data_IF_598471623738
#
_entry.id   IF_598471623738
#
_cell.length_a   1.000
_cell.length_b   1.000
_cell.length_c   1.000
_cell.angle_alpha   90.00
_cell.angle_beta   90.00
_cell.angle_gamma   90.00
#
_symmetry.space_group_name_H-M   'P 1'
#
loop_
_entity.id
_entity.type
_entity.pdbx_description
1 polymer ?
#
# COMPACT_ATOMS: atom_id res chain seq x y z
N UNK A 1 -2.31 -26.67 28.52
CA UNK A 1 -3.05 -27.33 28.49
C UNK A 1 -1.90 -28.59 27.72
N UNK A 2 -1.78 -29.65 28.46
CA UNK A 2 -0.92 -30.74 28.28
C UNK A 2 -1.12 -31.06 26.69
N UNK A 3 -0.57 -31.93 25.79
CA UNK A 3 -0.72 -32.89 24.84
C UNK A 3 -1.15 -34.04 25.69
N UNK A 4 -2.81 -34.15 24.60
CA UNK A 4 -3.48 -35.62 25.10
C UNK A 4 -3.96 -36.73 23.39
N UNK A 5 -3.85 -37.51 24.08
CA UNK A 5 -3.99 -38.85 22.89
C UNK A 5 -5.72 -39.40 23.40
N UNK A 6 -6.74 -39.64 22.07
CA UNK A 6 -8.03 -40.14 22.30
C UNK A 6 -7.76 -41.49 21.41
N UNK A 7 -7.82 -42.52 21.86
CA UNK A 7 -7.89 -43.62 21.27
C UNK A 7 -9.54 -44.14 20.68
N UNK A 8 -9.62 -44.25 19.30
CA UNK A 8 -10.78 -44.46 18.81
C UNK A 8 -11.37 -45.62 18.73
N UNK A 9 -10.04 -46.72 18.59
CA UNK A 9 -10.79 -47.97 18.92
C UNK A 9 -10.06 -48.88 19.63
N UNK A 10 -10.45 -50.24 20.29
CA UNK A 10 -11.06 -50.80 21.43
C UNK A 10 -9.49 -51.54 21.97
N UNK A 11 -8.55 -51.73 20.65
CA UNK A 11 -7.30 -51.83 21.15
C UNK A 11 -6.36 -50.36 21.11
N UNK A 12 -5.51 -50.10 22.22
CA UNK A 12 -4.71 -49.59 22.19
C UNK A 12 -3.45 -49.65 21.53
N UNK A 13 -2.98 -50.42 21.62
CA UNK A 13 -1.62 -51.29 20.89
C UNK A 13 -1.72 -51.85 19.60
N UNK A 14 -2.80 -51.76 18.55
CA UNK A 14 -2.91 -51.87 17.41
C UNK A 14 -2.21 -50.81 16.92
N UNK A 15 -1.40 -51.42 16.08
CA UNK A 15 -0.61 -49.78 15.07
C UNK A 15 -1.34 -49.65 14.49
N UNK A 16 -2.56 -50.24 13.55
CA UNK A 16 -3.77 -49.62 13.03
C UNK A 16 -4.94 -49.02 13.66
N UNK A 17 -4.88 -48.50 14.56
CA UNK A 17 -5.62 -47.96 15.80
C UNK A 17 -5.94 -46.47 15.35
N UNK A 18 -7.02 -45.85 14.97
CA UNK A 18 -7.28 -44.05 14.47
C UNK A 18 -7.72 -43.64 16.20
N UNK A 19 -6.76 -42.40 15.84
CA UNK A 19 -6.79 -41.96 17.65
C UNK A 19 -6.88 -40.22 16.92
N UNK A 20 -7.02 -39.71 18.14
CA UNK A 20 -7.02 -38.38 18.20
C UNK A 20 -6.26 -37.41 18.93
N UNK A 21 -5.09 -36.75 18.20
CA UNK A 21 -3.87 -36.17 18.99
C UNK A 21 -4.70 -34.79 19.19
N UNK A 22 -4.62 -33.73 20.54
CA UNK A 22 -4.95 -32.40 20.81
C UNK A 22 -3.57 -31.83 21.37
N UNK A 23 -3.10 -31.21 20.66
CA UNK A 23 -2.10 -30.02 20.98
C UNK A 23 -1.99 -28.81 20.40
N UNK A 24 -1.74 -28.20 22.64
CA UNK A 24 -1.83 -26.75 22.40
C UNK A 24 -0.93 -26.06 22.19
N UNK A 25 -1.29 -25.05 21.16
CA UNK A 25 0.06 -23.62 20.95
C UNK A 25 -0.32 -22.76 21.65
N UNK A 26 0.19 -21.76 21.20
CA UNK A 26 -0.24 -20.13 21.77
C UNK A 26 -0.90 -19.57 21.86
N UNK A 27 -2.20 -19.36 20.77
CA UNK A 27 -3.31 -19.19 20.30
C UNK A 27 -4.23 -19.87 20.10
N UNK A 28 -3.95 -21.34 19.87
CA UNK A 28 -5.31 -22.35 19.58
C UNK A 28 -4.47 -23.42 19.52
N UNK A 29 -5.41 -24.57 19.26
CA UNK A 29 -5.18 -25.78 19.53
C UNK A 29 -5.60 -26.87 18.53
N UNK A 30 -4.35 -27.40 18.27
CA UNK A 30 -4.53 -28.03 17.06
C UNK A 30 -5.31 -29.83 17.07
N UNK A 31 -6.47 -30.16 16.65
CA UNK A 31 -6.68 -31.61 17.11
C UNK A 31 -6.76 -32.49 15.62
N UNK A 32 -6.11 -33.39 16.07
CA UNK A 32 -5.89 -34.14 14.83
C UNK A 32 -6.29 -35.40 14.53
N UNK A 33 -6.85 -35.66 13.81
CA UNK A 33 -7.73 -37.20 13.45
C UNK A 33 -6.11 -38.00 12.84
N UNK A 34 -5.67 -38.92 13.40
CA UNK A 34 -4.31 -39.67 12.90
C UNK A 34 -4.72 -41.13 12.92
N UNK A 35 -4.86 -41.20 11.48
CA UNK A 35 -5.59 -42.46 10.74
C UNK A 35 -4.32 -43.41 9.53
N UNK A 36 -3.11 -43.13 10.06
CA UNK A 36 -1.64 -43.19 8.98
C UNK A 36 -1.81 -44.96 9.03
N UNK A 37 -1.53 -45.57 10.31
CA UNK A 37 -1.87 -46.79 10.30
C UNK A 37 -2.95 -47.68 9.85
N UNK A 38 -4.08 -46.79 9.83
CA UNK A 38 -5.36 -47.79 9.79
C UNK A 38 -5.01 -47.76 7.76
N UNK A 39 -4.64 -46.60 7.26
CA UNK A 39 -4.43 -46.35 5.70
C UNK A 39 -3.91 -47.47 5.55
N UNK A 40 -2.49 -47.64 5.84
CA UNK A 40 -1.74 -48.64 5.62
C UNK A 40 -2.18 -50.01 5.51
N UNK A 41 -3.23 -50.34 6.72
CA UNK A 41 -3.47 -51.83 6.90
C UNK A 41 -4.53 -52.02 5.49
N UNK A 42 -5.51 -50.55 5.57
CA UNK A 42 -6.41 -50.87 4.90
C UNK A 42 -6.23 -51.06 3.35
N UNK A 43 -4.98 -50.07 2.61
CA UNK A 43 -4.22 -50.74 1.75
C UNK A 43 -3.91 -51.45 1.27
N UNK A 44 -3.25 -52.42 2.33
CA UNK A 44 -2.54 -53.79 2.09
C UNK A 44 -4.04 -54.53 1.91
N UNK A 45 -5.01 -54.36 2.21
CA UNK A 45 -6.18 -55.41 1.78
C UNK A 45 -6.81 -54.79 0.72
N UNK A 46 -6.67 -53.97 0.31
CA UNK A 46 -7.00 -53.58 -1.02
C UNK A 46 -7.79 -52.91 -1.08
N UNK A 47 -8.21 -52.25 0.12
CA UNK A 47 -9.40 -51.29 0.45
C UNK A 47 -9.25 -49.83 0.20
N UNK A 48 -10.18 -49.03 -0.51
CA UNK A 48 -9.82 -47.84 -0.03
C UNK A 48 -9.96 -46.84 0.99
N UNK A 49 -8.64 -46.42 1.21
CA UNK A 49 -9.04 -45.22 2.54
C UNK A 49 -8.96 -43.98 2.34
N UNK A 50 -9.85 -44.08 1.12
CA UNK A 50 -9.93 -42.39 0.50
C UNK A 50 -11.35 -41.92 1.61
N UNK A 51 -11.25 -40.55 1.70
CA UNK A 51 -12.24 -39.90 2.52
C UNK A 51 -13.31 -39.29 1.74
N UNK A 52 -14.85 -40.09 2.24
CA UNK A 52 -16.12 -39.46 1.51
C UNK A 52 -15.60 -38.03 0.95
N UNK A 53 -16.02 -37.34 -0.21
CA UNK A 53 -16.17 -36.20 -0.33
C UNK A 53 -16.88 -35.51 0.50
N UNK A 54 -18.18 -35.75 1.16
CA UNK A 54 -18.93 -34.85 1.98
C UNK A 54 -17.74 -34.76 3.49
N UNK A 55 -17.64 -35.93 3.89
CA UNK A 55 -16.56 -35.67 5.04
C UNK A 55 -15.23 -34.46 4.45
N UNK A 56 -14.34 -34.67 3.78
CA UNK A 56 -13.96 -33.85 3.09
C UNK A 56 -14.04 -32.03 3.02
N UNK A 57 -15.19 -32.51 2.50
CA UNK A 57 -16.34 -30.84 2.26
C UNK A 57 -16.49 -30.38 3.77
N UNK A 58 -17.20 -31.16 5.11
CA UNK A 58 -17.32 -30.59 6.02
C UNK A 58 -16.47 -30.13 7.27
N UNK A 59 -15.14 -31.11 6.61
CA UNK A 59 -13.91 -30.44 7.60
C UNK A 59 -13.09 -29.38 7.04
N UNK A 60 -13.36 -29.14 5.46
CA UNK A 60 -12.52 -27.89 4.73
C UNK A 60 -13.55 -26.90 5.58
N UNK A 61 -14.65 -26.64 5.04
CA UNK A 61 -15.64 -25.77 6.08
C UNK A 61 -15.42 -25.09 7.24
N UNK A 62 -15.41 -26.54 8.06
CA UNK A 62 -14.82 -26.23 9.62
C UNK A 62 -13.56 -25.74 9.65
N UNK A 63 -12.45 -26.32 8.62
CA UNK A 63 -11.12 -25.87 8.82
C UNK A 63 -11.23 -24.23 8.27
N UNK A 64 -12.16 -23.78 7.23
CA UNK A 64 -11.71 -22.27 7.12
C UNK A 64 -12.19 -20.94 7.78
N UNK A 65 -13.66 -21.49 8.68
CA UNK A 65 -13.92 -21.32 9.35
C UNK A 65 -13.40 -20.69 10.46
N UNK A 66 -12.72 -21.86 10.96
CA UNK A 66 -12.08 -21.66 12.35
C UNK A 66 -10.45 -21.12 11.89
N UNK A 67 -9.86 -20.87 10.83
CA UNK A 67 -9.18 -20.11 10.50
C UNK A 67 -9.50 -18.52 10.43
N UNK A 68 -10.49 -18.35 10.26
CA UNK A 68 -11.11 -17.30 9.79
C UNK A 68 -11.37 -16.69 11.40
N UNK A 69 -12.07 -17.24 12.33
CA UNK A 69 -12.07 -16.79 13.51
C UNK A 69 -10.77 -16.65 14.54
N UNK A 70 -9.77 -17.43 14.09
CA UNK A 70 -8.68 -17.20 14.69
C UNK A 70 -7.69 -16.01 14.01
N UNK A 71 -7.65 -15.51 13.28
CA UNK A 71 -7.68 -14.66 12.27
C UNK A 71 -8.09 -13.39 13.07
N UNK A 72 -9.52 -13.09 13.13
CA UNK A 72 -10.73 -12.30 13.66
C UNK A 72 -9.98 -11.85 15.06
N UNK A 73 -9.39 -13.00 15.69
CA UNK A 73 -9.03 -12.82 16.91
C UNK A 73 -7.69 -12.07 17.32
N UNK A 74 -7.31 -12.32 15.80
CA UNK A 74 -5.56 -11.23 15.61
C UNK A 74 -4.25 -12.11 16.03
N UNK A 75 -4.79 -13.79 15.28
CA UNK A 75 -3.66 -14.36 15.21
C UNK A 75 -3.31 -13.90 13.66
N UNK A 76 -1.86 -13.76 13.53
CA UNK A 76 -0.77 -13.21 12.32
C UNK A 76 0.09 -14.83 11.84
N UNK A 77 -0.35 -15.57 12.08
CA UNK A 77 0.82 -16.74 11.68
C UNK A 77 0.36 -17.64 10.26
N UNK A 78 1.21 -18.66 9.65
CA UNK A 78 0.40 -19.32 9.12
C UNK A 78 -0.11 -20.91 10.04
N UNK A 79 -1.14 -21.06 9.39
CA UNK A 79 -2.29 -22.17 10.07
C UNK A 79 -1.63 -23.26 9.09
N UNK A 80 -1.12 -24.48 9.12
CA UNK A 80 -1.05 -25.56 8.49
C UNK A 80 -1.88 -26.41 8.98
N UNK A 81 -3.01 -27.08 8.30
CA UNK A 81 -4.14 -28.21 8.03
C UNK A 81 -3.42 -29.14 7.14
N UNK A 82 -3.77 -30.36 7.09
CA UNK A 82 -4.06 -31.54 6.51
C UNK A 82 -5.61 -31.89 6.11
N UNK A 83 -5.94 -32.22 5.54
CA UNK A 83 -7.00 -33.15 4.73
C UNK A 83 -6.86 -34.32 4.20
N UNK A 84 -5.85 -35.31 4.34
CA UNK A 84 -5.61 -36.30 3.43
C UNK A 84 -6.03 -37.59 4.36
N UNK A 85 -5.94 -38.91 3.52
CA UNK A 85 -6.54 -39.76 4.34
C UNK A 85 -5.70 -40.37 4.93
N UNK A 86 -4.89 -40.21 5.55
CA UNK A 86 -3.75 -40.59 6.43
C UNK A 86 -4.20 -39.36 7.57
N UNK A 87 -4.19 -38.57 7.58
CA UNK A 87 -4.19 -37.48 8.73
C UNK A 87 -5.19 -36.30 8.59
N UNK A 88 -6.32 -35.94 9.63
CA UNK A 88 -7.20 -34.95 9.21
C UNK A 88 -7.11 -33.65 10.47
N UNK A 89 -6.67 -32.84 10.14
CA UNK A 89 -6.17 -31.36 11.52
C UNK A 89 -6.88 -30.61 11.04
N UNK A 90 -7.91 -30.21 12.41
CA UNK A 90 -8.69 -29.32 12.97
C UNK A 90 -7.69 -28.04 13.72
N UNK A 91 -7.49 -26.76 13.30
CA UNK A 91 -7.24 -25.68 14.39
C UNK A 91 -8.26 -24.80 14.51
N UNK A 92 -8.37 -25.25 16.01
CA UNK A 92 -9.28 -24.52 16.73
C UNK A 92 -8.70 -23.70 18.04
N UNK A 93 -9.86 -22.47 18.38
CA UNK A 93 -9.74 -21.80 19.36
C UNK A 93 -9.41 -22.65 20.67
N UNK A 94 -9.43 -22.34 22.04
CA UNK A 94 -9.29 -23.22 23.30
C UNK A 94 -10.65 -23.68 23.79
N UNK A 95 -11.61 -22.63 23.54
CA UNK A 95 -12.99 -23.22 23.82
C UNK A 95 -14.03 -24.28 23.39
N UNK A 96 -13.76 -24.21 21.55
CA UNK A 96 -14.22 -25.92 21.19
C UNK A 96 -12.90 -26.43 20.38
N UNK A 97 -12.67 -26.93 21.37
CA UNK A 97 -11.09 -28.22 21.64
C UNK A 97 -12.31 -29.54 21.98
N UNK A 98 -13.56 -29.46 22.74
CA UNK A 98 -14.26 -30.48 23.17
C UNK A 98 -15.03 -30.84 22.12
N UNK A 99 -15.56 -29.66 21.29
CA UNK A 99 -16.51 -30.01 19.58
C UNK A 99 -15.82 -30.44 18.68
N UNK A 100 -14.61 -30.17 18.68
CA UNK A 100 -14.03 -30.33 17.47
C UNK A 100 -13.64 -32.10 17.52
N UNK A 101 -13.03 -32.45 18.74
CA UNK A 101 -12.92 -33.62 19.27
C UNK A 101 -14.06 -34.56 18.57
N UNK A 102 -15.42 -34.28 19.69
CA UNK A 102 -16.89 -35.22 19.14
C UNK A 102 -16.86 -35.10 17.71
N UNK A 103 -16.69 -33.91 16.95
CA UNK A 103 -17.18 -34.00 15.86
C UNK A 103 -15.96 -34.77 14.71
N UNK A 104 -14.94 -34.70 15.11
CA UNK A 104 -14.24 -35.88 14.29
C UNK A 104 -14.32 -37.10 14.73
N UNK A 105 -14.72 -37.23 15.71
CA UNK A 105 -15.17 -39.01 16.15
C UNK A 105 -16.36 -39.38 15.53
N UNK A 106 -17.27 -38.61 15.76
CA UNK A 106 -18.48 -38.96 15.03
C UNK A 106 -18.25 -39.19 13.31
N UNK A 107 -17.78 -38.60 13.12
CA UNK A 107 -17.34 -38.16 11.87
C UNK A 107 -16.60 -39.28 11.09
N UNK A 108 -15.55 -40.06 12.29
CA UNK A 108 -14.77 -41.14 11.73
C UNK A 108 -15.82 -42.39 12.05
N UNK A 109 -16.49 -42.31 13.60
CA UNK A 109 -16.89 -43.68 13.77
C UNK A 109 -18.51 -43.84 12.81
N UNK A 110 -19.25 -43.03 13.05
CA UNK A 110 -20.41 -43.04 12.31
C UNK A 110 -21.21 -42.47 11.28
N UNK A 111 -19.83 -41.93 10.36
CA UNK A 111 -19.58 -40.74 9.04
C UNK A 111 -21.27 -39.76 9.71
N UNK A 112 -21.27 -39.33 11.06
CA UNK A 112 -22.08 -38.07 11.00
C UNK A 112 -21.13 -37.17 10.75
N UNK A 113 -21.42 -36.22 9.66
CA UNK A 113 -21.04 -34.71 9.59
C UNK A 113 -21.26 -33.71 10.37
N UNK A 114 -22.72 -34.34 11.34
CA UNK A 114 -23.55 -32.99 11.27
C UNK A 114 -22.66 -32.05 12.64
N UNK A 115 -22.05 -32.74 13.41
CA UNK A 115 -21.10 -31.76 14.17
C UNK A 115 -20.11 -31.48 13.76
N UNK A 116 -19.06 -31.75 12.73
CA UNK A 116 -18.10 -30.59 11.71
C UNK A 116 -18.84 -29.42 11.80
N UNK A 117 -20.43 -29.80 10.97
CA UNK A 117 -21.13 -28.52 10.38
C UNK A 117 -21.31 -27.31 11.33
N UNK A 118 -22.13 -28.25 12.59
CA UNK A 118 -22.20 -27.33 13.66
C UNK A 118 -20.98 -26.84 14.33
N UNK A 119 -19.88 -27.68 14.69
CA UNK A 119 -18.82 -26.61 14.71
C UNK A 119 -18.15 -25.18 13.98
N UNK A 120 -18.26 -25.77 12.56
CA UNK A 120 -18.09 -24.60 11.79
C UNK A 120 -19.43 -23.52 11.79
N UNK A 121 -20.21 -23.57 12.16
CA UNK A 121 -21.56 -22.66 12.43
C UNK A 121 -21.31 -21.62 13.84
N UNK A 122 -21.16 -22.83 14.42
CA UNK A 122 -20.70 -21.81 15.85
C UNK A 122 -18.89 -21.27 15.99
N UNK A 123 -18.29 -21.30 14.84
CA UNK A 123 -16.87 -20.55 14.32
C UNK A 123 -17.39 -19.35 13.47
N UNK A 124 -18.55 -19.63 12.73
CA UNK A 124 -19.28 -18.24 11.61
C UNK A 124 -19.05 -16.95 12.03
N UNK A 125 -18.25 -16.29 11.37
CA UNK A 125 -18.38 -14.51 11.24
C UNK A 125 -19.19 -14.14 10.49
N UNK A 126 -20.01 -12.67 10.74
CA UNK A 126 -21.19 -12.43 9.85
C UNK A 126 -20.19 -11.26 8.67
N UNK A 127 -19.07 -11.90 8.00
CA UNK A 127 -18.22 -11.36 6.96
C UNK A 127 -19.08 -10.93 6.08
N UNK A 128 -20.45 -11.82 5.20
CA UNK A 128 -20.82 -11.19 4.17
C UNK A 128 -21.72 -9.81 4.81
N UNK A 129 -22.43 -10.13 5.76
CA UNK A 129 -22.89 -8.43 6.85
C UNK A 129 -22.00 -7.58 6.80
N UNK A 130 -20.66 -7.85 6.89
CA UNK A 130 -19.59 -6.85 7.16
C UNK A 130 -19.71 -6.85 5.90
N UNK A 131 -19.57 -6.98 4.91
CA UNK A 131 -18.61 -6.59 3.65
C UNK A 131 -20.20 -6.28 2.53
N UNK A 132 -21.19 -6.50 3.29
CA UNK A 132 -22.09 -6.01 2.53
C UNK A 132 -22.30 -4.23 1.59
N UNK A 133 -22.94 -3.65 0.80
CA UNK A 133 -23.14 -2.41 0.83
C UNK A 133 -23.07 -1.05 1.11
N UNK A 134 -22.69 -0.15 0.79
CA UNK A 134 -22.79 1.63 1.66
C UNK A 134 -21.43 1.51 2.49
N UNK A 135 -21.09 2.56 2.87
CA UNK A 135 -20.58 2.98 3.93
C UNK A 135 -21.12 2.95 5.31
N UNK A 136 -20.46 2.59 6.10
CA UNK A 136 -21.19 2.45 7.61
C UNK A 136 -20.22 2.38 8.66
N UNK A 137 -20.37 2.36 10.11
CA UNK A 137 -20.03 2.36 10.70
C UNK A 137 -19.95 0.89 11.67
N UNK A 138 -18.88 0.17 11.62
CA UNK A 138 -19.31 -1.25 12.45
C UNK A 138 -18.57 -0.57 14.26
N UNK A 139 -19.27 -0.64 15.07
CA UNK A 139 -19.18 -0.43 16.82
C UNK A 139 -18.47 -1.84 17.16
N UNK A 140 -17.28 -1.60 17.80
CA UNK A 140 -16.81 -2.52 18.69
C UNK A 140 -17.57 -2.46 20.11
N UNK A 141 -17.75 -4.10 20.34
CA UNK A 141 -18.35 -4.31 21.42
C UNK A 141 -20.36 -4.81 20.90
N UNK A 142 -20.48 -4.72 19.66
CA UNK A 142 -21.93 -4.54 18.81
C UNK A 142 -21.83 -5.53 17.83
N UNK A 143 -20.74 -5.01 16.76
CA UNK A 143 -20.57 -6.13 15.69
C UNK A 143 -19.60 -6.40 15.63
N UNK A 144 -18.69 -6.02 16.36
CA UNK A 144 -17.01 -6.86 16.23
C UNK A 144 -16.62 -6.82 17.73
N UNK A 145 -15.90 -7.58 18.18
CA UNK A 145 -15.32 -7.79 20.01
C UNK A 145 -13.34 -7.65 19.50
N UNK A 146 -12.84 -8.11 18.77
CA UNK A 146 -11.43 -7.42 18.09
C UNK A 146 -10.91 -5.85 18.28
N UNK A 147 -9.58 -5.81 18.34
CA UNK A 147 -9.13 -4.29 18.62
C UNK A 147 -9.24 -4.10 16.90
N UNK A 148 -9.88 -2.44 16.86
CA UNK A 148 -10.25 -1.85 15.71
C UNK A 148 -9.27 -2.27 14.28
N UNK A 149 -8.44 -1.62 14.61
CA UNK A 149 -6.85 -2.14 13.90
C UNK A 149 -6.84 -3.33 13.13
N UNK A 150 -7.01 -4.47 14.25
CA UNK A 150 -6.69 -6.11 13.75
C UNK A 150 -8.15 -6.11 13.31
N UNK A 151 -9.03 -5.74 13.24
CA UNK A 151 -10.49 -6.18 12.45
C UNK A 151 -10.48 -5.46 11.22
N UNK A 152 -10.02 -4.38 10.86
CA UNK A 152 -10.10 -4.04 9.67
C UNK A 152 -8.53 -4.18 8.87
N UNK A 153 -7.90 -4.98 9.30
CA UNK A 153 -6.89 -6.04 8.46
C UNK A 153 -7.47 -6.98 8.35
N UNK A 154 -8.23 -7.67 8.94
CA UNK A 154 -9.05 -9.20 8.68
C UNK A 154 -10.03 -8.59 7.50
N UNK A 155 -10.61 -7.80 7.94
CA UNK A 155 -12.18 -7.65 7.01
C UNK A 155 -11.18 -6.86 5.51
N UNK A 156 -10.16 -6.40 5.39
CA UNK A 156 -9.31 -5.72 4.00
C UNK A 156 -9.10 -7.10 3.31
N UNK A 157 -8.31 -8.35 4.31
CA UNK A 157 -8.08 -9.74 3.63
C UNK A 157 -9.01 -10.38 3.06
N UNK A 158 -10.61 -10.37 3.95
CA UNK A 158 -12.21 -10.98 3.30
C UNK A 158 -11.99 -10.05 1.95
N UNK A 159 -12.57 -8.89 2.03
CA UNK A 159 -12.75 -8.11 0.75
C UNK A 159 -12.02 -8.53 -0.05
N UNK A 160 -10.72 -8.50 -0.28
CA UNK A 160 -10.00 -9.33 -1.22
C UNK A 160 -10.35 -10.48 -2.21
N UNK A 161 -10.19 -11.34 -0.65
CA UNK A 161 -11.01 -13.12 -1.22
C UNK A 161 -12.55 -12.86 -2.02
N UNK A 162 -13.55 -11.92 -1.45
CA UNK A 162 -14.54 -11.68 -2.02
C UNK A 162 -14.13 -10.62 -3.46
N UNK A 163 -13.27 -10.75 -4.06
CA UNK A 163 -12.97 -9.76 -5.43
C UNK A 163 -13.35 -8.05 -4.67
N UNK A 164 -13.73 -7.79 -3.76
CA UNK A 164 -13.87 -6.06 -3.77
C UNK A 164 -12.88 -5.66 -2.86
N UNK A 165 -12.48 -4.24 -3.05
CA UNK A 165 -11.75 -3.58 -2.49
C UNK A 165 -12.57 -2.94 -1.31
N UNK A 166 -11.92 -3.20 0.03
CA UNK A 166 -12.27 -1.99 1.20
C UNK A 166 -11.90 -1.09 1.88
N UNK A 167 -12.48 -0.03 1.17
CA UNK A 167 -11.83 1.37 2.10
C UNK A 167 -12.38 1.18 3.26
N UNK A 168 -11.41 1.37 4.35
CA UNK A 168 -12.26 1.73 5.65
C UNK A 168 -10.84 1.94 6.60
N UNK A 169 -11.82 2.58 7.74
CA UNK A 169 -10.70 3.38 8.32
C UNK A 169 -11.28 2.69 10.17
N UNK A 170 -10.23 2.44 11.01
CA UNK A 170 -10.42 2.59 12.53
C UNK A 170 -10.14 3.20 13.27
N UNK A 171 -11.00 3.72 14.19
CA UNK A 171 -11.34 4.51 15.59
C UNK A 171 -10.66 3.88 16.31
N UNK A 172 -10.74 4.61 17.54
CA UNK A 172 -10.77 4.21 19.03
C UNK A 172 -11.64 2.90 19.61
N UNK A 173 -13.25 2.88 19.09
CA UNK A 173 -14.30 2.43 19.32
C UNK A 173 -14.98 1.70 18.24
N UNK A 174 -14.71 1.73 16.93
CA UNK A 174 -15.23 1.75 15.67
C UNK A 174 -14.14 1.45 14.26
N UNK A 175 -15.02 0.80 13.30
CA UNK A 175 -14.40 0.64 12.09
C UNK A 175 -15.44 1.24 10.99
N UNK A 176 -15.14 1.82 10.32
CA UNK A 176 -15.68 2.64 8.96
C UNK A 176 -15.07 1.66 7.97
N UNK A 177 -16.67 1.63 7.39
CA UNK A 177 -16.05 0.26 6.25
C UNK A 177 -16.50 0.73 4.69
N UNK A 178 -16.59 0.71 3.70
CA UNK A 178 -17.00 0.90 2.40
C UNK A 178 -16.27 0.18 1.68
N UNK A 179 -17.07 -1.23 1.18
CA UNK A 179 -16.89 -1.90 0.21
C UNK A 179 -16.94 -1.93 -0.99
N UNK A 180 -15.85 -1.85 -1.70
CA UNK A 180 -16.44 -1.36 -3.51
C UNK A 180 -16.01 -2.18 -4.53
N UNK A 181 -16.50 -2.08 -5.28
CA UNK A 181 -15.59 -3.13 -6.62
C UNK A 181 -14.55 -1.94 -7.18
N UNK A 182 -13.21 -2.92 -7.26
CA UNK A 182 -12.58 -2.53 -8.44
C UNK A 182 -13.15 -1.97 -9.67
N UNK A 183 -12.86 -0.77 -10.20
CA UNK A 183 -13.91 -0.83 -11.52
C UNK A 183 -13.44 -1.34 -12.93
N UNK A 184 -12.45 -2.00 -12.94
CA UNK A 184 -12.26 -3.39 -14.46
C UNK A 184 -13.26 -4.31 -13.87
N UNK A 185 -13.39 -4.80 -12.27
CA UNK A 185 -14.50 -5.74 -12.37
C UNK A 185 -15.94 -5.19 -12.56
N UNK A 186 -16.05 -3.79 -11.84
CA UNK A 186 -17.22 -3.66 -12.48
C UNK A 186 -17.91 -3.52 -13.54
N UNK A 187 -16.93 -2.85 -14.37
CA UNK A 187 -17.21 -2.89 -15.96
C UNK A 187 -17.39 -4.44 -16.31
N UNK A 188 -16.52 -5.17 -16.33
CA UNK A 188 -16.45 -6.42 -16.68
C UNK A 188 -18.31 -7.33 -16.45
N UNK A 189 -18.43 -7.16 -14.90
CA UNK A 189 -19.54 -7.70 -14.67
C UNK A 189 -21.16 -6.69 -14.77
N UNK A 190 -20.81 -5.70 -15.13
CA UNK A 190 -21.66 -4.84 -15.98
C UNK A 190 -22.07 -5.08 -17.82
N UNK A 191 -20.71 -5.61 -18.46
CA UNK A 191 -21.16 -5.87 -19.23
C UNK A 191 -21.49 -7.31 -19.98
N UNK A 192 -20.98 -8.40 -18.83
CA UNK A 192 -21.88 -9.55 -19.14
C UNK A 192 -22.51 -9.91 -17.53
N UNK A 193 -23.57 -9.65 -17.76
CA UNK A 193 -24.56 -9.42 -16.44
C UNK A 193 -25.38 -11.09 -16.22
N UNK A 194 -25.34 -11.94 -17.54
CA UNK A 194 -25.71 -13.19 -17.72
C UNK A 194 -24.79 -14.12 -16.71
N UNK A 195 -23.52 -13.68 -17.33
CA UNK A 195 -21.96 -14.64 -16.35
C UNK A 195 -22.33 -14.28 -15.05
N UNK A 196 -23.08 -13.42 -14.48
CA UNK A 196 -23.12 -13.02 -12.99
C UNK A 196 -24.43 -12.72 -12.28
N UNK A 197 -25.35 -14.25 -12.52
CA UNK A 197 -26.45 -13.95 -11.79
C UNK A 197 -26.73 -13.76 -10.88
N UNK A 198 -27.53 -12.81 -10.44
CA UNK A 198 -27.48 -12.17 -8.75
C UNK A 198 -27.11 -11.16 -8.53
N UNK A 199 -26.23 -10.15 -9.79
CA UNK A 199 -25.51 -9.20 -9.52
C UNK A 199 -26.19 -7.81 -10.08
N UNK A 200 -27.58 -8.36 -10.40
CA UNK A 200 -28.59 -7.02 -10.72
C UNK A 200 -29.45 -6.43 -8.89
N UNK A 201 -28.20 -5.22 -8.72
CA UNK A 201 -28.43 -4.35 -8.18
C UNK A 201 -29.02 -4.43 -6.69
N UNK A 202 -28.26 -4.48 -5.96
CA UNK A 202 -28.19 -3.63 -3.85
C UNK A 202 -27.13 -2.44 -4.25
N UNK A 203 -26.57 -1.92 -5.59
CA UNK A 203 -25.45 -1.17 -5.57
C UNK A 203 -25.74 -0.01 -7.26
N UNK A 204 -26.60 -0.48 -7.73
CA UNK A 204 -26.81 0.17 -8.73
C UNK A 204 -28.32 1.21 -7.85
N UNK A 205 -28.47 2.82 -8.16
CA UNK A 205 -29.97 2.88 -7.71
C UNK A 205 -29.94 3.12 -6.34
N UNK A 206 -28.88 2.40 -5.63
CA UNK A 206 -28.70 2.65 -3.93
C UNK A 206 -28.38 4.18 -3.57
N UNK A 207 -29.81 4.94 -3.49
CA UNK A 207 -29.47 6.38 -2.90
C UNK A 207 -29.43 6.24 -1.49
N UNK A 208 -28.34 6.85 -0.55
CA UNK A 208 -27.56 6.97 0.45
C UNK A 208 -29.59 7.63 1.28
N UNK A 209 -30.07 7.15 2.76
CA UNK A 209 -30.98 7.46 3.54
C UNK A 209 -30.64 9.13 3.74
N UNK A 210 -31.63 10.12 3.67
CA UNK A 210 -31.53 10.94 4.42
C UNK A 210 -30.88 11.05 5.74
N UNK A 211 -31.45 9.91 6.95
CA UNK A 211 -31.14 9.45 7.78
C UNK A 211 -29.55 9.38 8.09
N UNK A 212 -28.99 8.24 6.74
CA UNK A 212 -27.51 8.06 7.13
C UNK A 212 -26.46 9.33 8.11
N UNK A 213 -25.50 8.65 9.16
CA UNK A 213 -24.82 9.10 10.20
C UNK A 213 -23.97 9.66 8.85
N UNK A 214 -23.94 10.89 9.31
CA UNK A 214 -22.68 12.20 8.71
C UNK A 214 -21.21 11.62 9.02
N UNK A 215 -20.29 11.57 8.13
CA UNK A 215 -18.76 11.41 8.22
C UNK A 215 -18.71 12.33 8.81
N UNK A 216 -17.77 13.10 9.95
CA UNK A 216 -17.23 14.61 10.07
C UNK A 216 -16.33 14.54 8.48
N UNK A 217 -16.39 15.67 8.22
CA UNK A 217 -15.69 16.07 6.81
C UNK A 217 -14.73 16.30 7.42
N UNK A 218 -13.44 15.35 6.60
CA UNK A 218 -12.15 15.63 6.59
C UNK A 218 -11.67 15.95 5.15
N UNK A 219 -11.88 16.36 3.56
CA UNK A 219 -11.28 16.55 2.72
C UNK A 219 -11.10 15.59 1.53
N UNK A 220 -12.19 15.49 1.13
CA UNK A 220 -12.50 14.61 -0.02
C UNK A 220 -12.25 15.08 -1.76
N UNK A 221 -11.29 14.57 -2.51
CA UNK A 221 -10.64 14.57 -4.35
C UNK A 221 -12.05 15.02 -4.54
N UNK A 222 -11.72 16.15 -5.67
CA UNK A 222 -12.62 16.25 -6.98
C UNK A 222 -12.68 15.28 -7.61
N UNK A 223 -14.07 15.08 -8.08
CA UNK A 223 -14.72 13.90 -9.18
C UNK A 223 -15.70 14.93 -9.84
N UNK A 224 -15.44 16.20 -10.52
CA UNK A 224 -16.72 16.66 -11.04
C UNK A 224 -16.21 16.94 -12.90
N UNK A 225 -14.43 16.51 -13.21
CA UNK A 225 -14.19 17.07 -14.61
C UNK A 225 -14.24 15.71 -15.61
N UNK A 226 -14.78 14.95 -15.55
CA UNK A 226 -14.96 13.86 -16.53
C UNK A 226 -16.21 14.11 -17.81
N UNK A 227 -17.13 14.58 -17.62
CA UNK A 227 -18.51 14.78 -18.00
C UNK A 227 -18.04 15.36 -19.64
N UNK A 228 -18.26 15.15 -20.40
CA UNK A 228 -17.87 14.83 -22.13
C UNK A 228 -16.34 15.02 -22.58
N UNK A 229 -15.85 14.45 -21.79
CA UNK A 229 -14.15 13.50 -22.71
C UNK A 229 -14.31 12.42 -23.40
N UNK A 230 -13.88 12.93 -24.53
CA UNK A 230 -14.05 11.66 -25.76
C UNK A 230 -13.50 10.42 -24.95
N UNK A 231 -13.80 9.22 -25.57
CA UNK A 231 -12.64 7.79 -25.19
C UNK A 231 -11.45 7.82 -25.92
N UNK A 232 -9.92 7.65 -24.92
CA UNK A 232 -9.06 7.54 -25.25
C UNK A 232 -9.07 6.04 -25.81
N UNK A 233 -8.38 6.19 -27.27
CA UNK A 233 -7.69 4.32 -27.97
C UNK A 233 -7.12 4.16 -27.32
N UNK A 234 -7.03 3.17 -26.67
CA UNK A 234 -5.74 2.18 -26.46
C UNK A 234 -4.80 1.65 -27.57
N UNK A 235 -3.67 1.88 -27.80
CA UNK A 235 -2.74 0.86 -29.01
C UNK A 235 -1.93 0.37 -28.29
N UNK A 236 -1.44 -0.92 -28.56
CA UNK A 236 -0.76 -1.58 -27.63
C UNK A 236 0.62 -1.51 -28.39
N UNK A 237 1.46 -0.83 -27.41
CA UNK A 237 2.70 -0.85 -27.35
C UNK A 237 3.33 -1.88 -26.75
N UNK A 238 4.21 -2.20 -27.61
CA UNK A 238 5.26 -3.43 -26.70
C UNK A 238 6.58 -1.98 -25.94
N UNK A 239 6.17 -2.60 -24.55
CA UNK A 239 7.55 -2.01 -24.15
C UNK A 239 8.47 -2.15 -24.04
N UNK A 240 10.15 -1.89 -24.29
CA UNK A 240 10.81 -2.64 -24.65
C UNK A 240 11.89 -3.01 -22.86
N UNK A 241 11.76 -4.13 -22.45
CA UNK A 241 12.30 -5.17 -21.54
C UNK A 241 13.46 -5.02 -21.34
N UNK A 242 14.04 -3.95 -20.66
CA UNK A 242 15.65 -3.64 -21.24
C UNK A 242 15.99 -2.33 -20.94
N UNK A 243 16.06 -1.73 -20.26
CA UNK A 243 16.43 -0.13 -19.74
C UNK A 243 16.80 0.46 -18.16
N UNK A 244 17.33 1.76 -18.12
CA UNK A 244 17.01 2.64 -17.60
C UNK A 244 16.00 3.01 -17.06
N UNK A 245 14.67 2.98 -16.42
CA UNK A 245 13.90 3.75 -16.74
C UNK A 245 14.20 5.50 -16.53
N UNK A 246 13.26 6.06 -17.25
CA UNK A 246 14.13 7.92 -17.14
C UNK A 246 13.87 8.49 -15.75
N UNK A 247 12.98 7.72 -14.78
CA UNK A 247 12.64 7.71 -13.48
C UNK A 247 14.31 7.57 -12.38
N UNK A 248 14.96 6.88 -13.27
CA UNK A 248 16.27 6.76 -12.82
C UNK A 248 16.68 5.50 -11.83
N UNK A 249 15.23 4.75 -11.71
CA UNK A 249 15.44 3.30 -10.89
C UNK A 249 15.85 2.25 -12.18
N UNK A 250 16.48 1.33 -11.68
CA UNK A 250 16.49 0.23 -12.70
C UNK A 250 15.11 -1.27 -12.30
N UNK A 251 15.19 -0.91 -13.52
CA UNK A 251 14.02 -2.16 -14.00
C UNK A 251 14.31 -3.75 -13.39
N UNK A 252 14.41 -3.68 -11.69
CA UNK A 252 14.28 -5.26 -11.42
C UNK A 252 14.90 -4.74 -9.90
N UNK A 253 14.21 -5.54 -8.78
CA UNK A 253 14.37 -6.61 -8.80
C UNK A 253 12.60 -7.35 -8.88
N UNK A 254 12.57 -8.61 -9.20
CA UNK A 254 11.39 -9.69 -9.60
C UNK A 254 10.80 -9.69 -7.52
N UNK A 255 11.55 -9.41 -6.51
CA UNK A 255 10.93 -10.05 -5.34
C UNK A 255 10.54 -8.48 -4.25
N UNK A 256 10.25 -7.45 -5.04
CA UNK A 256 9.61 -6.16 -5.10
C UNK A 256 7.72 -6.31 -5.63
N UNK A 257 7.88 -6.30 -6.73
CA UNK A 257 6.70 -6.88 -7.90
C UNK A 257 6.41 -5.76 -8.21
N UNK A 258 7.24 -4.56 -8.36
CA UNK A 258 7.21 -3.46 -8.75
C UNK A 258 6.20 -2.31 -8.49
N UNK A 259 6.17 -2.88 -7.10
CA UNK A 259 5.53 -1.59 -6.46
C UNK A 259 6.05 -0.14 -6.21
N UNK A 260 7.53 -0.47 -5.79
CA UNK A 260 8.33 0.82 -5.43
C UNK A 260 8.49 1.58 -6.63
N UNK A 261 8.75 0.94 -7.71
CA UNK A 261 9.04 1.44 -9.02
C UNK A 261 7.87 2.24 -9.52
N UNK A 262 6.64 1.65 -9.32
CA UNK A 262 5.65 2.69 -9.70
C UNK A 262 5.16 3.90 -8.84
N UNK A 263 5.40 3.55 -7.37
CA UNK A 263 5.01 4.89 -6.40
C UNK A 263 6.35 5.40 -7.06
N UNK A 264 7.46 5.46 -7.17
CA UNK A 264 8.85 6.09 -7.49
C UNK A 264 8.19 6.98 -8.60
N UNK A 265 7.97 6.36 -9.68
CA UNK A 265 7.51 6.75 -10.62
C UNK A 265 6.32 7.92 -11.25
N UNK A 266 5.57 7.61 -10.43
CA UNK A 266 4.25 8.61 -10.45
C UNK A 266 4.27 9.40 -9.57
N UNK A 267 5.49 9.78 -8.68
CA UNK A 267 6.23 10.46 -7.62
C UNK A 267 6.89 11.34 -8.52
N UNK A 268 7.84 10.77 -9.47
CA UNK A 268 9.10 11.60 -10.44
C UNK A 268 7.70 12.15 -11.34
N UNK A 269 7.17 11.55 -11.93
CA UNK A 269 5.99 11.93 -13.17
C UNK A 269 5.17 13.50 -12.47
N UNK A 270 4.32 13.24 -11.68
CA UNK A 270 3.01 13.98 -11.03
C UNK A 270 3.75 14.84 -9.95
N UNK A 271 4.44 14.80 -9.25
CA UNK A 271 4.78 15.20 -8.16
C UNK A 271 5.04 14.75 -6.83
N UNK A 272 5.45 14.88 -5.59
CA UNK A 272 5.63 14.84 -4.77
C UNK A 272 4.02 15.10 -3.90
N UNK A 273 3.82 13.96 -3.25
CA UNK A 273 2.76 14.30 -2.16
C UNK A 273 2.60 15.51 -1.27
N UNK A 274 1.93 16.21 -0.93
CA UNK A 274 2.13 17.23 0.27
C UNK A 274 1.30 16.14 0.96
N UNK A 275 2.14 16.19 2.94
CA UNK A 275 1.06 15.46 3.92
C UNK A 275 0.17 16.72 3.89
N UNK A 276 -0.82 15.95 4.68
CA UNK A 276 -2.53 16.52 4.62
C UNK A 276 -2.34 17.89 6.10
N UNK A 277 -1.06 17.33 6.97
CA UNK A 277 -0.58 17.93 8.23
C UNK A 277 0.05 19.41 7.75
N UNK A 278 0.20 19.77 6.77
CA UNK A 278 1.47 21.04 6.64
C UNK A 278 -0.04 21.87 5.49
N UNK A 279 0.15 22.93 5.91
CA UNK A 279 -0.79 23.83 6.16
C UNK A 279 -0.35 25.24 5.34
N UNK A 280 -0.86 24.58 3.99
CA UNK A 280 -0.14 25.58 2.84
C UNK A 280 -1.03 26.96 2.35
N UNK A 281 -0.17 27.87 2.62
CA UNK A 281 -1.03 29.42 2.48
C UNK A 281 -1.03 29.91 1.53
N UNK A 282 -0.23 29.23 0.47
CA UNK A 282 0.38 30.19 -1.32
C UNK A 282 0.83 28.81 -1.89
N UNK A 283 0.96 28.70 -3.15
CA UNK A 283 1.30 27.67 -3.86
C UNK A 283 2.57 27.86 -3.91
N UNK A 284 3.19 28.49 -3.25
CA UNK A 284 4.95 28.74 -3.26
C UNK A 284 5.23 28.89 -1.65
N UNK A 285 6.32 27.27 -1.32
CA UNK A 285 6.72 27.63 0.33
C UNK A 285 8.31 27.77 0.13
N UNK A 286 8.80 28.66 0.94
CA UNK A 286 10.14 28.77 1.48
C UNK A 286 10.63 27.99 2.75
N UNK A 287 11.24 27.18 2.28
CA UNK A 287 11.35 25.93 3.71
C UNK A 287 13.23 26.36 3.98
N UNK A 288 13.40 26.94 5.37
CA UNK A 288 14.92 27.30 5.60
C UNK A 288 15.06 26.10 6.71
N UNK A 289 16.32 26.13 6.99
CA UNK A 289 16.99 24.86 7.91
C UNK A 289 16.53 24.89 9.50
N UNK A 290 15.74 26.41 9.58
CA UNK A 290 15.42 26.68 10.66
C UNK A 290 13.43 26.20 10.94
N UNK A 291 13.12 26.00 9.47
CA UNK A 291 11.79 25.71 9.19
C UNK A 291 10.97 24.19 9.99
N UNK A 292 10.03 23.91 10.43
CA UNK A 292 9.15 22.98 11.08
C UNK A 292 9.90 21.18 10.50
N UNK A 293 10.10 20.62 11.22
CA UNK A 293 10.66 19.47 10.79
C UNK A 293 9.68 18.80 10.17
N UNK A 294 8.45 18.93 9.53
CA UNK A 294 7.59 18.19 9.04
C UNK A 294 7.77 18.68 7.60
N UNK A 295 8.16 20.40 7.28
CA UNK A 295 9.02 20.86 6.35
C UNK A 295 10.24 20.47 6.38
N UNK A 296 10.92 20.34 6.71
CA UNK A 296 12.53 19.89 6.56
C UNK A 296 12.42 18.28 5.94
N UNK A 297 11.39 17.32 6.60
CA UNK A 297 11.33 16.34 6.10
C UNK A 297 10.47 16.17 4.95
N UNK A 298 9.73 16.66 4.04
CA UNK A 298 9.00 16.99 3.27
C UNK A 298 9.95 17.41 1.71
N UNK A 299 10.81 18.12 2.13
CA UNK A 299 11.97 18.77 1.30
C UNK A 299 13.32 17.97 1.32
N UNK A 300 13.54 17.20 1.93
CA UNK A 300 14.66 15.95 1.72
C UNK A 300 13.50 15.22 0.98
N UNK A 301 12.62 14.99 1.30
CA UNK A 301 11.65 13.78 0.00
C UNK A 301 12.01 14.06 -1.25
N UNK A 302 11.72 15.32 -1.50
CA UNK A 302 11.39 16.16 -2.55
C UNK A 302 12.84 15.85 -3.67
N UNK A 303 13.59 16.38 -2.86
CA UNK A 303 15.22 16.12 -3.02
C UNK A 303 15.77 15.27 -3.37
N UNK A 304 15.17 14.20 -3.22
CA UNK A 304 15.93 12.53 -3.94
C UNK A 304 15.33 12.23 -5.02
N UNK A 305 13.69 13.15 -5.62
CA UNK A 305 13.42 13.08 -6.86
C UNK A 305 14.31 13.24 -7.63
N UNK A 306 15.62 14.12 -7.85
CA UNK A 306 16.19 14.79 -9.12
C UNK A 306 17.63 13.51 -8.41
N UNK A 307 17.87 13.50 -7.05
CA UNK A 307 18.71 12.34 -7.04
C UNK A 307 18.44 11.18 -7.48
N UNK A 308 17.72 10.65 -7.44
CA UNK A 308 17.45 9.24 -8.10
C UNK A 308 17.69 9.84 -9.45
N UNK A 309 16.80 10.83 -10.02
CA UNK A 309 16.91 10.51 -11.62
C UNK A 309 18.18 10.70 -12.30
N UNK A 310 18.86 11.56 -11.75
CA UNK A 310 20.38 11.77 -12.30
C UNK A 310 21.45 11.09 -11.38
N UNK A 311 21.24 10.39 -10.18
CA UNK A 311 22.30 9.36 -9.96
C UNK A 311 23.08 10.32 -9.20
N UNK A 312 22.33 11.30 -8.46
CA UNK A 312 23.87 12.21 -7.54
C UNK A 312 24.06 11.59 -6.48
N UNK A 313 25.20 11.37 -5.99
CA UNK A 313 25.54 10.83 -4.53
C UNK A 313 24.95 11.20 -3.49
N UNK A 314 24.80 12.57 -3.26
CA UNK A 314 24.12 13.36 -2.23
C UNK A 314 22.42 13.79 -2.88
N UNK A 315 21.86 13.65 -1.73
CA UNK A 315 20.49 15.16 -1.55
C UNK A 315 21.16 16.38 -1.41
N UNK A 316 20.46 17.44 -2.56
CA UNK A 316 20.78 18.76 -2.35
C UNK A 316 19.83 19.11 -0.98
N UNK A 317 19.40 18.32 0.20
CA UNK A 317 18.87 19.05 1.21
C UNK A 317 19.10 17.65 2.48
N UNK A 318 19.64 17.72 3.83
CA UNK A 318 20.48 17.20 4.52
C UNK A 318 20.00 17.75 6.04
N UNK A 319 19.40 18.88 5.93
CA UNK A 319 19.32 19.48 7.18
C UNK A 319 17.53 18.83 7.77
N UNK A 320 18.04 17.77 8.67
CA UNK A 320 16.80 16.89 9.08
C UNK A 320 16.95 16.95 11.11
N UNK A 321 18.01 17.51 11.14
CA UNK A 321 18.44 17.71 12.90
C UNK A 321 17.51 18.68 13.78
N UNK A 322 18.39 18.91 14.32
CA UNK A 322 17.42 20.13 15.41
C UNK A 322 17.44 21.64 14.09
N UNK A 323 16.34 22.61 14.20
CA UNK A 323 16.98 24.01 13.53
C UNK A 323 18.01 24.49 13.80
N UNK A 324 18.57 25.00 12.59
CA UNK A 324 19.97 25.63 12.83
C UNK A 324 20.02 26.82 11.63
N UNK A 325 20.47 28.20 11.94
CA UNK A 325 20.99 29.11 11.39
C UNK A 325 22.28 28.66 10.71
N UNK A 326 22.10 28.79 9.60
CA UNK A 326 23.05 28.70 8.58
C UNK A 326 23.59 29.73 7.67
N UNK A 327 25.27 30.03 8.20
CA UNK A 327 25.67 31.52 7.22
C UNK A 327 25.65 31.84 6.12
N UNK A 328 25.00 30.71 5.41
CA UNK A 328 25.11 30.47 4.05
C UNK A 328 23.92 30.97 3.47
N UNK A 329 22.63 31.12 4.54
CA UNK A 329 21.54 31.10 4.13
C UNK A 329 20.30 30.16 3.49
N UNK A 330 20.74 28.47 3.67
CA UNK A 330 20.59 27.88 2.92
C UNK A 330 19.10 27.56 2.84
N UNK A 331 18.29 27.43 1.91
CA UNK A 331 16.68 27.44 1.78
C UNK A 331 16.57 26.98 0.75
N UNK A 332 14.86 25.99 0.47
CA UNK A 332 14.43 25.54 -0.98
C UNK A 332 12.81 26.13 -0.73
N UNK A 333 12.91 26.40 -2.04
CA UNK A 333 11.42 26.92 -2.58
C UNK A 333 11.03 25.48 -3.29
N UNK A 334 9.88 25.14 -2.71
CA UNK A 334 8.56 24.24 -2.99
C UNK A 334 7.32 25.21 -3.98
N UNK A 335 7.07 24.11 -5.14
CA UNK A 335 6.02 24.90 -5.90
C UNK A 335 5.16 23.40 -5.57
N UNK A 336 3.94 23.89 -5.05
CA UNK A 336 2.63 22.93 -5.42
C UNK A 336 1.73 23.09 -6.09
N UNK A 337 0.82 22.43 -6.74
CA UNK A 337 -0.18 22.00 -7.43
C UNK A 337 -1.24 20.64 -7.07
N UNK A 338 -2.16 20.74 -6.82
CA UNK A 338 -3.41 19.72 -6.64
C UNK A 338 -2.79 18.93 -5.55
N UNK A 339 -2.50 19.49 -4.35
CA UNK A 339 -2.05 18.61 -3.23
C UNK A 339 -0.30 18.19 -3.51
N UNK A 340 0.48 18.24 -4.80
CA UNK A 340 1.53 17.61 -5.33
C UNK A 340 2.69 18.93 -4.74
N UNK A 341 3.60 18.72 -4.60
CA UNK A 341 5.16 19.49 -4.95
C UNK A 341 5.59 18.87 -6.25
N UNK A 342 5.22 19.77 -7.72
CA UNK A 342 5.99 19.80 -8.26
C UNK A 342 6.78 20.42 -8.73
N UNK A 343 7.52 21.42 -8.20
CA UNK A 343 8.50 21.85 -8.47
C UNK A 343 9.15 22.15 -7.18
N UNK A 344 10.66 22.14 -7.50
CA UNK A 344 12.04 22.35 -6.06
C UNK A 344 12.89 22.95 -6.73
N UNK A 345 13.18 23.76 -5.79
CA UNK A 345 14.52 24.77 -6.27
C UNK A 345 15.26 24.91 -4.66
N UNK A 346 16.40 23.97 -4.35
CA UNK A 346 17.68 24.41 -3.19
C UNK A 346 18.53 25.36 -3.92
N UNK A 347 19.00 26.14 -3.15
CA UNK A 347 19.64 27.27 -2.57
C UNK A 347 20.62 27.63 -1.58
N UNK A 348 21.56 28.29 -1.87
CA UNK A 348 22.54 28.77 -0.38
C UNK A 348 22.94 30.10 -1.25
N UNK A 349 23.48 31.30 -0.81
CA UNK A 349 24.07 32.69 -0.69
C UNK A 349 25.51 32.68 -1.03
N UNK A 350 26.33 32.80 -1.95
CA UNK A 350 27.75 32.89 -2.24
C UNK A 350 28.26 33.71 -2.58
N UNK A 351 29.43 34.42 -2.73
CA UNK A 351 30.14 35.23 -3.25
C UNK A 351 30.96 35.18 -4.44
N UNK A 352 32.30 33.98 -4.39
CA UNK A 352 32.72 33.44 -5.73
C UNK A 352 31.69 33.17 -6.69
N UNK A 353 31.83 33.89 -7.77
CA UNK A 353 31.25 33.26 -8.59
C UNK A 353 32.16 33.65 -10.05
N UNK A 354 32.31 32.87 -10.99
CA UNK A 354 32.84 33.09 -12.45
C UNK A 354 31.28 33.14 -13.65
N UNK A 355 31.32 33.70 -14.63
CA UNK A 355 30.67 34.48 -15.72
C UNK A 355 31.16 33.27 -16.65
N UNK A 356 30.09 32.24 -16.82
CA UNK A 356 30.23 31.08 -17.93
C UNK A 356 29.54 31.39 -19.16
N UNK A 357 29.99 31.45 -20.17
CA UNK A 357 29.69 31.81 -21.77
C UNK A 357 28.86 30.41 -22.08
N UNK A 358 27.40 30.34 -22.15
CA UNK A 358 26.95 28.94 -22.77
C UNK A 358 27.10 29.13 -24.31
N UNK A 359 27.86 29.82 -25.08
CA UNK A 359 27.86 29.37 -26.15
C UNK A 359 29.18 29.04 -27.20
N UNK A 360 29.92 30.04 -25.80
CA UNK A 360 31.50 29.25 -26.20
C UNK A 360 31.80 28.70 -25.37
N UNK A 361 31.59 27.72 -24.29
CA UNK A 361 31.76 26.90 -23.74
C UNK A 361 33.26 27.14 -23.03
N UNK A 362 33.25 28.28 -22.53
CA UNK A 362 34.72 28.70 -22.09
C UNK A 362 34.27 29.13 -20.32
N UNK A 363 35.09 28.34 -19.49
CA UNK A 363 34.61 28.61 -18.35
C UNK A 363 36.08 30.19 -17.79
N UNK A 364 36.31 30.65 -18.27
CA UNK A 364 37.41 31.83 -18.51
C UNK A 364 36.73 33.02 -18.40
N UNK A 365 35.52 33.39 -17.67
CA UNK A 365 34.85 34.53 -18.03
C UNK A 365 35.48 35.29 -17.06
N UNK A 366 34.56 36.35 -16.45
CA UNK A 366 34.79 37.47 -15.57
C UNK A 366 34.35 36.82 -13.91
N UNK A 367 35.64 37.15 -13.14
CA UNK A 367 35.04 36.72 -11.60
C UNK A 367 34.35 37.78 -11.10
N UNK A 368 33.79 37.55 -9.86
CA UNK A 368 33.14 38.58 -9.15
C UNK A 368 32.62 37.53 -7.85
N UNK A 369 32.72 38.72 -7.03
CA UNK A 369 32.63 38.79 -5.35
C UNK A 369 31.80 39.38 -5.05
N UNK A 370 30.47 39.01 -5.75
CA UNK A 370 29.15 39.92 -5.18
C UNK A 370 28.54 38.61 -4.86
N UNK A 371 28.06 38.90 -3.55
CA UNK A 371 27.08 38.09 -2.55
C UNK A 371 25.54 38.04 -3.37
N UNK A 372 25.62 36.90 -4.25
CA UNK A 372 24.10 35.97 -4.75
C UNK A 372 23.46 34.43 -4.18
N UNK A 373 22.12 34.39 -4.55
CA UNK A 373 21.47 33.46 -4.66
C UNK A 373 22.49 32.03 -5.86
N UNK A 374 22.60 31.12 -5.26
CA UNK A 374 23.31 30.16 -5.98
C UNK A 374 22.39 28.67 -6.05
N UNK A 375 21.93 28.64 -7.16
CA UNK A 375 21.11 27.04 -7.35
C UNK A 375 21.93 25.96 -6.84
N UNK A 376 21.81 25.34 -5.92
CA UNK A 376 22.14 24.29 -5.80
C UNK A 376 21.56 22.72 -6.71
N UNK A 377 20.59 23.11 -6.78
CA UNK A 377 19.80 22.02 -7.60
C UNK A 377 18.20 22.95 -8.19
N UNK A 378 18.12 22.20 -9.31
CA UNK A 378 16.16 22.80 -9.89
C UNK A 378 15.53 21.55 -10.04
N UNK A 379 14.35 21.38 -9.92
CA UNK A 379 13.79 19.82 -10.42
C UNK A 379 12.35 20.16 -10.72
N UNK A 380 11.88 19.68 -11.55
CA UNK A 380 10.79 19.88 -12.44
C UNK A 380 9.88 18.12 -12.35
N UNK A 381 8.69 18.17 -12.06
CA UNK A 381 7.81 16.82 -11.89
C UNK A 381 7.62 16.71 -13.31
N UNK A 382 8.10 15.76 -14.23
CA UNK A 382 7.62 15.13 -15.27
C UNK A 382 6.68 15.89 -16.35
N UNK A 383 5.61 15.79 -15.72
CA UNK A 383 4.21 16.02 -16.64
C UNK A 383 4.16 18.00 -16.14
N UNK A 384 5.05 18.28 -15.48
CA UNK A 384 5.09 19.84 -15.65
C UNK A 384 6.63 20.48 -16.50
N UNK A 385 6.97 19.64 -16.96
CA UNK A 385 8.24 20.19 -17.59
C UNK A 385 8.10 20.87 -18.36
N UNK A 386 8.48 22.02 -19.41
CA UNK A 386 8.12 22.55 -20.42
C UNK A 386 7.43 23.83 -20.38
N UNK A 387 6.62 23.74 -19.36
CA UNK A 387 5.94 25.00 -19.04
C UNK A 387 6.01 25.98 -18.31
N UNK A 388 7.58 26.23 -18.23
CA UNK A 388 7.92 27.20 -17.42
C UNK A 388 7.81 27.49 -16.15
N UNK A 389 7.57 26.50 -15.43
CA UNK A 389 7.46 26.23 -14.04
C UNK A 389 9.33 26.49 -13.38
N UNK A 390 10.13 25.47 -14.14
CA UNK A 390 11.74 26.24 -13.81
C UNK A 390 11.86 27.97 -13.93
N UNK A 391 11.38 28.30 -14.65
CA UNK A 391 11.73 29.89 -14.92
C UNK A 391 11.20 30.65 -13.77
N UNK A 392 9.97 29.95 -13.73
CA UNK A 392 9.08 30.57 -12.44
C UNK A 392 9.96 30.79 -10.90
N UNK A 393 10.76 29.04 -11.08
CA UNK A 393 11.32 29.09 -9.40
C UNK A 393 12.32 30.00 -9.48
N UNK A 394 13.29 30.24 -10.52
CA UNK A 394 14.53 31.12 -10.91
C UNK A 394 13.81 32.65 -10.32
N UNK A 395 12.98 33.40 -11.32
CA UNK A 395 12.12 33.91 -11.34
C UNK A 395 11.95 34.39 -9.52
N UNK A 396 11.35 33.78 -8.62
CA UNK A 396 10.96 33.62 -7.35
C UNK A 396 11.83 33.76 -6.80
N UNK A 397 13.05 32.85 -6.95
CA UNK A 397 14.08 33.14 -5.79
C UNK A 397 14.88 34.73 -6.49
N UNK A 398 15.16 34.71 -7.48
CA UNK A 398 15.11 36.07 -7.88
C UNK A 398 14.96 37.50 -7.48
N UNK A 399 13.47 37.58 -7.45
CA UNK A 399 12.50 38.49 -6.37
C UNK A 399 12.89 38.56 -4.78
N UNK A 400 13.11 37.26 -4.28
CA UNK A 400 13.51 37.25 -3.15
C UNK A 400 14.56 37.17 -2.89
N UNK A 401 15.66 37.34 -3.07
CA UNK A 401 16.67 37.91 -3.23
C UNK A 401 17.07 39.59 -3.75
N UNK A 402 16.26 40.24 -4.18
CA UNK A 402 16.55 41.16 -4.24
C UNK A 402 17.06 41.67 -5.97
N UNK A 403 17.22 40.65 -6.68
CA UNK A 403 17.95 40.78 -8.01
C UNK A 403 17.59 40.47 -9.19
N UNK A 404 17.88 40.61 -10.09
CA UNK A 404 17.24 40.26 -11.83
C UNK A 404 17.86 38.47 -11.97
N UNK A 405 16.95 37.55 -12.63
CA UNK A 405 16.97 36.55 -12.79
C UNK A 405 18.49 35.87 -13.63
N UNK A 406 18.95 36.63 -14.23
CA UNK A 406 20.29 37.19 -14.99
C UNK A 406 21.56 37.04 -13.73
N UNK A 407 21.30 37.48 -12.36
CA UNK A 407 22.31 37.71 -11.63
C UNK A 407 22.18 36.53 -10.86
N UNK A 408 21.55 35.52 -11.07
CA UNK A 408 21.11 34.36 -10.00
C UNK A 408 22.29 33.07 -10.23
N UNK A 409 22.92 33.00 -9.66
CA UNK A 409 24.33 31.75 -10.09
C UNK A 409 23.87 30.35 -9.95
N UNK A 410 24.75 29.21 -10.77
CA UNK A 410 24.24 28.05 -10.65
C UNK A 410 25.78 27.38 -10.37
N UNK A 411 25.67 26.47 -9.43
CA UNK A 411 26.45 25.70 -9.01
C UNK A 411 26.41 24.13 -9.88
N UNK A 412 28.02 24.17 -10.46
CA UNK A 412 28.40 23.14 -11.15
C UNK A 412 28.47 21.81 -10.52
N UNK A 413 28.40 20.54 -11.11
CA UNK A 413 27.99 20.53 -12.69
C UNK A 413 26.31 20.58 -13.04
N UNK A 414 26.11 21.32 -13.89
CA UNK A 414 24.64 21.55 -14.62
C UNK A 414 24.62 20.31 -15.73
N UNK A 415 23.18 19.75 -15.40
CA UNK A 415 22.82 18.84 -16.84
C UNK A 415 22.30 19.85 -18.17
N UNK A 416 22.05 18.87 -18.81
CA UNK A 416 21.63 19.20 -19.87
C UNK A 416 19.96 20.29 -20.18
N UNK A 417 19.20 19.58 -19.04
CA UNK A 417 18.11 20.63 -18.64
C UNK A 417 17.79 21.57 -18.43
N UNK A 418 19.50 21.79 -16.98
CA UNK A 418 19.83 23.07 -16.43
C UNK A 418 20.07 23.78 -17.38
N UNK A 419 21.23 23.28 -18.25
CA UNK A 419 21.52 24.47 -19.45
C UNK A 419 20.60 24.96 -20.49
N UNK A 420 19.74 24.41 -20.69
CA UNK A 420 18.28 25.08 -21.65
C UNK A 420 17.77 25.79 -20.92
N UNK A 421 17.44 25.62 -19.97
CA UNK A 421 16.39 26.24 -18.65
C UNK A 421 17.47 27.75 -18.82
N UNK A 422 18.67 27.66 -18.14
CA UNK A 422 19.68 28.78 -18.10
C UNK A 422 19.99 29.52 -19.21
N UNK A 423 20.20 28.84 -20.67
CA UNK A 423 20.27 30.00 -21.84
C UNK A 423 18.62 30.32 -22.10
N UNK A 424 17.71 29.84 -21.63
CA UNK A 424 16.46 30.47 -22.00
C UNK A 424 16.35 31.80 -20.86
N UNK A 425 16.77 31.52 -19.71
CA UNK A 425 16.60 32.64 -18.52
C UNK A 425 17.95 33.96 -19.18
N UNK A 426 18.77 33.72 -19.18
CA UNK A 426 20.32 34.37 -19.64
C UNK A 426 20.65 33.98 -20.88
N UNK A 427 20.45 34.39 -22.01
CA UNK A 427 20.62 33.68 -23.33
C UNK A 427 22.46 34.58 -23.45
N UNK A 428 23.05 35.43 -22.85
CA UNK A 428 24.09 35.73 -22.90
C UNK A 428 25.08 35.53 -21.63
N UNK A 429 25.14 33.82 -20.90
CA UNK A 429 26.09 33.29 -19.96
C UNK A 429 25.42 33.21 -18.94
N UNK A 430 25.81 33.04 -17.84
CA UNK A 430 25.06 32.72 -16.35
C UNK A 430 26.17 32.94 -15.62
N UNK A 431 25.78 32.97 -14.16
CA UNK A 431 26.94 33.30 -13.28
C UNK A 431 27.09 31.69 -12.66
N UNK A 432 28.31 30.90 -12.75
CA UNK A 432 29.00 29.61 -11.62
C UNK A 432 29.43 30.23 -10.79
N UNK A 433 29.17 28.49 -10.05
CA UNK A 433 30.04 29.13 -8.48
C UNK A 433 30.67 27.49 -8.30
#
# INVERSE_FOLDING_TARGET
MTERTIYLDPDRRDPSSRKINIRAHRWYVTVELDRDGYVDTSTRRGDSPDLPAAYTEAVTRAQNTSADRLRYDGYLGMLSWGTGPGWVSLTVPFAHVGAAVEALCGAELKHDYSGLQALADRLALPIEDWLAPGERELVRGVDFSAPPGVFLRFLRGKAKQHGVRLNGRATLGSVWVRPTLPLAEKQKRELFPEQHPGWVDRWTGYVEPDDAPDRPWVGGREQNLSYRAAPVQFRHVQTPSGGKCACGMTLRAPEDGGNEHAAHHAMWAIGVRAPKNLDWWSDLAVVTTESPIAWRKLTYQVGRMPQRENGYDVNSWSHLGEPEQTPDNVRAYLLQANGYVIGYLATHDVSEHRRWDLLDESEDGDQDDTLRPCIDLIWVADSYRRKGLGATLVQTLANDSGCEATDVSWSIPISDAGRRLAGRISPGGIWIS
#
